data_IF_731643640023
#
_entry.id   IF_731643640023
#
_cell.length_a   1.000
_cell.length_b   1.000
_cell.length_c   1.000
_cell.angle_alpha   90.00
_cell.angle_beta   90.00
_cell.angle_gamma   90.00
#
_symmetry.space_group_name_H-M   'P 1'
#
loop_
_entity.id
_entity.type
_entity.pdbx_description
1 polymer ?
#
# COMPACT_ATOMS: atom_id res chain seq x y z
N UNK A 1 -1.22 -2.39 16.93
CA UNK A 1 -0.12 -1.27 16.72
C UNK A 1 0.60 -0.65 15.76
N UNK A 2 1.52 -1.33 15.04
CA UNK A 2 2.43 -1.04 14.00
C UNK A 2 1.79 -0.98 12.77
N UNK A 3 0.71 -1.50 11.99
CA UNK A 3 0.00 -1.32 11.18
C UNK A 3 -0.97 0.04 11.31
N UNK A 4 -1.64 0.37 12.54
CA UNK A 4 -2.67 1.71 12.63
C UNK A 4 -1.79 2.86 12.35
N UNK A 5 -0.57 3.12 13.02
CA UNK A 5 0.54 3.80 12.89
C UNK A 5 0.99 4.13 11.33
N UNK A 6 1.13 3.15 10.84
CA UNK A 6 1.81 3.54 9.39
C UNK A 6 0.56 4.26 8.23
N UNK A 7 -0.84 3.59 8.56
CA UNK A 7 -1.74 4.04 7.44
C UNK A 7 -2.39 5.16 8.39
N UNK A 8 -1.97 5.94 9.61
CA UNK A 8 -2.43 7.06 10.17
C UNK A 8 -1.34 8.25 9.28
N UNK A 9 0.26 7.68 8.73
CA UNK A 9 1.30 8.47 8.62
C UNK A 9 0.76 8.34 7.12
N UNK A 10 0.45 7.42 6.39
CA UNK A 10 -0.05 7.27 5.12
C UNK A 10 -1.21 8.62 4.69
N UNK A 11 -2.38 8.45 5.77
CA UNK A 11 -3.53 9.66 5.55
C UNK A 11 -2.77 10.78 5.56
N UNK A 12 -1.55 11.89 6.45
CA UNK A 12 -1.46 12.31 6.35
C UNK A 12 -0.48 12.68 5.52
N UNK A 13 0.60 12.29 5.15
CA UNK A 13 1.36 12.03 3.60
C UNK A 13 0.37 12.35 2.36
N UNK A 14 -1.00 11.75 2.26
CA UNK A 14 -1.85 11.85 1.49
C UNK A 14 -2.62 13.17 1.60
N UNK A 15 -2.69 13.70 2.30
CA UNK A 15 -3.57 15.28 2.66
C UNK A 15 -2.55 16.39 2.05
N UNK A 16 -1.00 15.98 2.76
CA UNK A 16 -0.14 17.39 1.85
C UNK A 16 0.05 16.77 0.40
N UNK A 17 -0.19 15.68 -0.15
CA UNK A 17 0.07 15.11 -1.60
C UNK A 17 -1.20 15.95 -2.19
N UNK A 18 -2.20 15.85 -1.25
CA UNK A 18 -3.59 16.74 -1.92
C UNK A 18 -3.34 18.14 -1.89
N UNK A 19 -2.68 18.56 -1.10
CA UNK A 19 -2.08 20.45 -1.15
C UNK A 19 -1.40 20.22 -2.29
N UNK A 20 -0.76 19.59 -2.64
CA UNK A 20 0.45 19.63 -3.74
C UNK A 20 -0.13 19.76 -5.02
N UNK A 21 -0.79 18.34 -5.40
CA UNK A 21 -1.87 18.56 -6.20
C UNK A 21 -2.80 19.91 -6.87
N UNK A 22 -3.34 20.49 -5.18
CA UNK A 22 -4.59 21.54 -5.36
C UNK A 22 -3.61 22.76 -5.95
N UNK A 23 -2.37 23.03 -5.96
CA UNK A 23 -1.34 24.29 -5.88
C UNK A 23 -0.70 24.09 -7.44
N UNK A 24 -0.80 22.77 -7.84
CA UNK A 24 -0.69 22.28 -9.15
C UNK A 24 -1.23 22.65 -10.08
N UNK A 25 -2.85 22.29 -9.69
CA UNK A 25 -3.58 22.49 -11.18
C UNK A 25 -3.37 24.41 -10.82
N UNK A 26 -3.42 25.02 -10.12
CA UNK A 26 -3.45 26.59 -10.01
C UNK A 26 -2.35 26.67 -11.01
N UNK A 27 -1.09 26.30 -10.82
CA UNK A 27 -0.08 26.68 -11.43
C UNK A 27 -0.70 26.38 -13.06
N UNK A 28 -1.24 24.88 -13.72
CA UNK A 28 -1.38 24.32 -15.23
C UNK A 28 -2.51 25.58 -15.41
N UNK A 29 -3.61 26.23 -14.54
CA UNK A 29 -4.26 27.34 -14.90
C UNK A 29 -4.12 28.30 -15.74
N UNK A 30 -2.87 28.98 -14.88
CA UNK A 30 -1.99 30.08 -14.81
C UNK A 30 -1.31 29.74 -16.25
N UNK A 31 -0.56 28.53 -16.44
CA UNK A 31 0.20 28.64 -17.56
C UNK A 31 -0.90 28.24 -18.85
N UNK A 32 -1.64 27.72 -18.88
CA UNK A 32 -2.85 27.39 -20.07
C UNK A 32 -3.43 29.07 -20.21
N UNK A 33 -3.51 29.81 -19.15
CA UNK A 33 -4.22 31.38 -19.52
C UNK A 33 -3.02 32.16 -20.44
N UNK A 34 -1.74 31.80 -19.81
CA UNK A 34 -0.67 32.59 -20.15
C UNK A 34 -0.52 31.96 -21.93
N UNK A 35 -0.41 31.05 -22.21
CA UNK A 35 -0.63 30.94 -23.81
C UNK A 35 -1.83 31.17 -24.64
N UNK A 36 -3.01 31.08 -23.77
CA UNK A 36 -3.95 32.02 -24.30
C UNK A 36 -3.58 33.34 -24.66
N UNK A 37 -3.13 33.91 -23.75
CA UNK A 37 -2.81 35.38 -24.28
C UNK A 37 -1.96 35.24 -25.08
N UNK A 38 -0.84 34.80 -25.59
CA UNK A 38 -0.61 34.61 -26.64
C UNK A 38 -1.21 34.26 -28.20
N UNK A 39 -1.64 33.04 -28.02
CA UNK A 39 -2.45 33.31 -28.86
C UNK A 39 -3.48 33.85 -28.85
N UNK A 40 -4.37 34.79 -28.31
CA UNK A 40 -5.17 35.87 -28.77
C UNK A 40 -4.12 36.99 -29.30
N UNK A 41 -2.86 37.25 -28.92
CA UNK A 41 -1.85 38.44 -29.29
C UNK A 41 -1.82 37.87 -30.58
N UNK A 42 -1.09 36.73 -31.36
CA UNK A 42 -1.19 36.40 -32.46
C UNK A 42 -2.52 36.76 -33.33
N UNK A 43 -3.60 36.38 -32.71
CA UNK A 43 -4.80 36.87 -34.01
C UNK A 43 -5.06 38.22 -34.04
N UNK A 44 -4.85 38.94 -32.93
CA UNK A 44 -4.85 39.98 -33.01
C UNK A 44 -3.98 40.70 -33.72
N UNK A 45 -2.79 40.35 -34.12
CA UNK A 45 -2.01 40.35 -34.85
C UNK A 45 -2.33 40.43 -36.35
N UNK A 46 -2.70 39.23 -36.57
CA UNK A 46 -3.11 38.66 -37.85
C UNK A 46 -4.51 39.87 -38.27
N UNK A 47 -5.18 40.35 -37.76
CA UNK A 47 -6.13 41.19 -37.78
C UNK A 47 -5.66 42.58 -37.99
N UNK A 48 -5.18 42.98 -37.34
CA UNK A 48 -4.61 44.39 -37.07
C UNK A 48 -3.41 44.65 -38.17
N UNK A 49 -3.10 43.58 -39.01
CA UNK A 49 -2.24 44.04 -40.19
C UNK A 49 -2.84 44.04 -41.50
N UNK A 50 -3.93 43.09 -41.37
CA UNK A 50 -4.99 43.19 -42.54
C UNK A 50 -6.23 44.38 -42.63
N UNK A 51 -6.17 44.91 -41.63
CA UNK A 51 -7.17 45.90 -41.52
C UNK A 51 -6.92 47.27 -41.89
N UNK A 52 -5.29 47.84 -42.65
CA UNK A 52 -4.72 48.74 -42.82
C UNK A 52 -3.98 49.30 -44.11
N UNK A 53 -5.27 50.31 -44.52
CA UNK A 53 -4.64 51.07 -45.80
C UNK A 53 -4.50 52.46 -44.86
N UNK A 54 -5.02 52.80 -44.02
CA UNK A 54 -4.84 53.81 -43.30
C UNK A 54 -4.97 54.48 -42.16
N UNK A 55 -4.09 53.48 -41.09
CA UNK A 55 -3.74 53.88 -39.87
C UNK A 55 -2.28 54.18 -39.56
N UNK A 56 -2.28 55.11 -38.89
CA UNK A 56 -0.77 55.95 -38.82
C UNK A 56 0.20 54.95 -38.41
N UNK A 57 1.16 54.56 -37.80
CA UNK A 57 2.16 53.51 -37.21
C UNK A 57 1.83 53.11 -35.95
N UNK A 58 1.66 54.79 -35.63
CA UNK A 58 1.37 54.80 -33.47
C UNK A 58 0.58 53.92 -33.44
N UNK A 59 -0.54 53.82 -33.64
CA UNK A 59 -1.80 53.32 -33.74
C UNK A 59 -1.76 51.78 -33.95
N UNK A 60 -1.09 51.38 -34.34
CA UNK A 60 -0.62 50.01 -34.92
C UNK A 60 -0.55 49.25 -34.17
N UNK A 61 -1.17 47.90 -34.02
CA UNK A 61 -1.19 46.80 -33.04
C UNK A 61 -1.13 47.44 -31.32
N UNK A 62 -1.89 47.98 -31.16
CA UNK A 62 -2.20 48.37 -29.49
C UNK A 62 -3.36 47.05 -28.70
N UNK A 63 -4.07 46.37 -29.23
CA UNK A 63 -4.55 45.50 -28.84
C UNK A 63 -3.46 44.45 -28.70
N UNK A 64 -2.90 43.67 -30.15
CA UNK A 64 -1.78 43.12 -29.77
C UNK A 64 -0.81 43.19 -28.37
N UNK A 65 -0.26 44.28 -28.63
CA UNK A 65 0.70 44.94 -27.29
C UNK A 65 0.15 44.84 -26.11
N UNK A 66 -1.34 45.51 -25.82
CA UNK A 66 -1.80 44.88 -24.60
C UNK A 66 -1.57 43.23 -23.89
N UNK A 67 -2.07 42.41 -25.08
CA UNK A 67 -2.12 41.25 -24.46
C UNK A 67 -0.77 40.90 -24.23
N UNK A 68 0.37 41.42 -25.19
CA UNK A 68 1.62 40.62 -24.40
C UNK A 68 2.18 41.46 -23.38
N UNK A 69 1.37 42.30 -23.11
CA UNK A 69 1.83 42.97 -21.46
C UNK A 69 1.33 42.03 -21.06
N UNK A 70 0.00 41.74 -21.04
CA UNK A 70 -0.51 40.66 -20.31
C UNK A 70 0.25 39.28 -19.85
N UNK A 71 0.34 38.90 -20.92
CA UNK A 71 1.16 37.69 -20.77
C UNK A 71 2.63 38.10 -20.11
N UNK A 72 3.23 39.03 -20.06
CA UNK A 72 4.33 39.44 -19.65
C UNK A 72 4.25 39.64 -17.74
N UNK A 73 2.95 40.31 -17.62
CA UNK A 73 2.49 40.42 -15.99
C UNK A 73 1.97 39.00 -15.65
N UNK A 74 1.33 37.89 -16.41
CA UNK A 74 1.17 36.73 -15.62
C UNK A 74 2.46 36.30 -14.67
N UNK A 75 3.80 36.56 -15.81
CA UNK A 75 5.05 35.97 -15.10
C UNK A 75 5.53 34.47 -15.39
N UNK A 76 5.80 33.63 -14.52
CA UNK A 76 6.24 32.40 -14.72
C UNK A 76 5.18 31.52 -14.13
N UNK A 77 4.31 30.45 -14.35
CA UNK A 77 3.20 29.73 -13.69
C UNK A 77 3.80 28.96 -12.42
N UNK A 78 4.92 28.70 -12.50
CA UNK A 78 5.68 27.52 -11.43
C UNK A 78 6.45 28.46 -10.82
N UNK A 79 6.02 28.95 -9.36
CA UNK A 79 6.76 30.15 -8.28
C UNK A 79 7.69 29.31 -7.16
N UNK A 80 8.63 29.79 -6.74
CA UNK A 80 9.13 29.10 -5.71
C UNK A 80 8.20 28.37 -4.58
N UNK A 81 6.85 29.02 -4.55
CA UNK A 81 5.84 28.27 -3.42
C UNK A 81 5.65 27.00 -4.04
N UNK A 82 4.95 26.53 -5.24
CA UNK A 82 4.69 25.47 -6.00
C UNK A 82 6.26 24.62 -5.95
N UNK A 83 7.68 24.58 -5.64
CA UNK A 83 9.08 24.10 -5.84
C UNK A 83 8.80 23.32 -4.34
N UNK A 84 8.64 24.57 -3.17
CA UNK A 84 8.38 24.73 -1.87
C UNK A 84 7.99 23.15 -1.49
N UNK A 85 6.56 23.45 -2.01
CA UNK A 85 5.58 22.07 -1.84
C UNK A 85 6.36 20.59 -2.36
N UNK A 86 6.72 20.87 -3.41
CA UNK A 86 6.65 19.53 -4.11
C UNK A 86 8.00 19.17 -3.48
N UNK A 87 9.00 19.76 -3.08
CA UNK A 87 9.94 19.09 -2.22
C UNK A 87 9.88 18.04 -0.72
N UNK A 88 8.61 19.33 -0.25
CA UNK A 88 8.17 18.79 0.70
C UNK A 88 7.75 17.60 0.69
N UNK A 89 6.30 17.33 -0.08
CA UNK A 89 6.04 16.17 -0.73
C UNK A 89 7.01 15.03 -0.99
N UNK A 90 8.02 15.35 -1.89
CA UNK A 90 9.02 14.50 -2.23
C UNK A 90 9.73 13.95 -1.35
N UNK A 91 10.10 14.38 0.16
CA UNK A 91 10.84 14.40 0.90
C UNK A 91 9.98 13.07 1.66
N UNK A 92 8.89 13.63 2.01
CA UNK A 92 7.93 12.71 2.94
C UNK A 92 7.57 11.31 2.10
N UNK A 93 7.17 11.24 1.20
CA UNK A 93 7.19 10.25 0.43
C UNK A 93 8.34 9.05 0.07
N UNK A 94 9.66 9.96 0.02
CA UNK A 94 10.71 9.24 0.48
C UNK A 94 10.79 8.41 2.09
N UNK A 95 10.81 9.16 2.48
CA UNK A 95 10.60 8.94 4.19
C UNK A 95 9.65 7.65 4.60
N UNK A 96 8.51 7.67 4.10
CA UNK A 96 7.42 6.90 4.13
C UNK A 96 7.55 5.57 3.47
N UNK A 97 8.18 5.36 2.65
CA UNK A 97 8.66 4.64 1.59
C UNK A 97 10.13 3.60 2.57
N UNK A 98 10.56 4.15 2.82
CA UNK A 98 11.84 4.13 4.18
C UNK A 98 11.25 3.18 5.26
N UNK A 99 10.23 3.77 5.76
CA UNK A 99 9.48 3.22 6.94
C UNK A 99 8.59 1.35 6.52
N UNK A 100 8.08 2.46 5.39
CA UNK A 100 7.74 1.08 5.14
C UNK A 100 8.67 -0.43 4.38
N UNK A 101 9.39 0.10 4.01
CA UNK A 101 10.77 -1.24 3.89
C UNK A 101 10.99 -1.35 5.12
N UNK A 102 11.47 -0.76 6.05
CA UNK A 102 11.91 -1.57 7.12
C UNK A 102 10.83 -2.15 8.06
N UNK A 103 9.32 -1.81 8.39
CA UNK A 103 8.04 -2.65 8.67
C UNK A 103 7.81 -3.71 7.94
N UNK A 104 8.05 -3.96 6.44
CA UNK A 104 8.15 -5.10 5.53
C UNK A 104 9.03 -5.94 5.66
N UNK A 105 10.66 -5.86 6.18
CA UNK A 105 11.49 -6.71 5.99
C UNK A 105 11.59 -7.22 7.80
N UNK A 106 10.73 -6.13 9.12
CA UNK A 106 10.81 -6.89 10.15
C UNK A 106 9.25 -8.17 9.92
N UNK A 107 8.42 -7.75 9.81
CA UNK A 107 7.10 -8.48 9.31
C UNK A 107 7.97 -10.11 8.34
N UNK A 108 8.50 -9.95 7.61
CA UNK A 108 9.28 -10.99 6.80
C UNK A 108 9.75 -12.32 7.65
N UNK A 109 10.84 -11.92 8.47
CA UNK A 109 11.71 -12.32 9.50
C UNK A 109 10.72 -12.91 10.47
N UNK A 110 9.69 -11.93 11.37
CA UNK A 110 9.04 -13.06 11.84
C UNK A 110 8.09 -13.98 11.25
N UNK A 111 7.54 -13.92 10.25
CA UNK A 111 7.14 -14.91 9.33
C UNK A 111 7.67 -15.79 9.24
N UNK A 112 8.85 -15.94 8.53
CA UNK A 112 9.66 -16.99 8.42
C UNK A 112 10.42 -17.81 9.77
N UNK A 113 9.98 -17.19 11.17
CA UNK A 113 10.62 -17.52 12.07
C UNK A 113 9.21 -18.32 12.46
N UNK A 114 7.88 -17.76 12.67
CA UNK A 114 6.62 -18.45 12.67
C UNK A 114 6.45 -19.87 11.72
N UNK A 115 6.88 -20.04 10.71
CA UNK A 115 7.00 -21.21 9.46
C UNK A 115 7.80 -22.04 10.27
N UNK A 116 9.41 -21.58 9.93
CA UNK A 116 10.50 -22.80 10.75
C UNK A 116 9.42 -23.06 11.67
N UNK A 117 9.25 -22.55 12.87
CA UNK A 117 8.51 -22.98 14.48
C UNK A 117 7.28 -23.89 13.95
N UNK A 118 7.12 -23.63 13.29
CA UNK A 118 5.47 -24.61 12.92
C UNK A 118 6.13 -25.61 12.65
N UNK A 119 6.80 -25.81 11.39
CA UNK A 119 7.60 -27.09 10.98
C UNK A 119 8.24 -27.81 11.95
N UNK A 120 8.58 -27.79 12.96
CA UNK A 120 9.29 -27.97 13.96
C UNK A 120 8.48 -28.35 15.14
N UNK A 121 7.10 -28.03 15.19
CA UNK A 121 6.10 -28.36 16.14
C UNK A 121 5.46 -29.37 15.41
N UNK A 122 4.92 -29.36 13.97
CA UNK A 122 4.78 -30.34 13.41
C UNK A 122 5.30 -31.95 13.48
N UNK A 123 6.42 -32.14 13.36
CA UNK A 123 7.47 -32.81 13.26
C UNK A 123 7.80 -33.48 14.88
N UNK A 124 7.41 -32.67 15.73
CA UNK A 124 6.98 -33.03 17.16
C UNK A 124 6.13 -33.82 17.30
N UNK A 125 5.16 -33.35 16.88
CA UNK A 125 3.54 -33.67 17.02
C UNK A 125 3.28 -35.26 16.38
N UNK A 126 4.03 -35.23 15.19
CA UNK A 126 4.29 -36.67 14.27
C UNK A 126 4.65 -37.85 15.09
N UNK A 127 5.80 -37.71 15.50
CA UNK A 127 6.82 -37.82 16.13
C UNK A 127 5.46 -38.85 17.51
N UNK A 128 5.94 -37.97 18.46
CA UNK A 128 5.05 -38.23 19.45
C UNK A 128 4.12 -39.29 19.66
N UNK A 129 3.41 -38.65 18.26
CA UNK A 129 1.87 -39.37 18.11
C UNK A 129 2.18 -41.21 17.59
N UNK A 130 3.02 -40.82 16.66
CA UNK A 130 3.85 -42.59 16.33
C UNK A 130 4.61 -43.37 17.37
N UNK A 131 5.07 -42.67 18.23
CA UNK A 131 5.40 -43.10 19.46
C UNK A 131 4.31 -43.98 20.22
N UNK A 132 3.48 -42.99 20.73
CA UNK A 132 2.63 -43.56 21.33
C UNK A 132 1.81 -44.85 21.05
N UNK A 133 1.52 -44.49 19.77
CA UNK A 133 0.83 -46.02 19.02
C UNK A 133 1.81 -46.93 19.24
N UNK A 134 3.10 -46.94 18.59
CA UNK A 134 4.01 -48.04 18.47
C UNK A 134 3.72 -48.74 19.62
N UNK A 135 4.17 -47.76 20.90
CA UNK A 135 3.74 -48.22 22.13
C UNK A 135 2.65 -48.76 22.68
N UNK A 136 1.52 -48.18 22.04
CA UNK A 136 -0.06 -49.04 22.45
C UNK A 136 -0.02 -50.46 21.92
N UNK A 137 0.63 -50.74 20.60
CA UNK A 137 0.91 -52.18 20.17
C UNK A 137 1.66 -52.98 21.02
N UNK A 138 3.01 -52.69 21.62
CA UNK A 138 3.52 -53.53 22.37
C UNK A 138 2.82 -54.03 23.80
N UNK A 139 2.15 -52.56 23.99
CA UNK A 139 1.69 -53.22 25.55
C UNK A 139 -0.01 -53.82 25.46
N UNK A 140 -0.37 -54.16 24.13
CA UNK A 140 -1.45 -54.92 23.59
C UNK A 140 -1.11 -56.62 23.59
N UNK A 141 0.12 -56.48 22.85
CA UNK A 141 0.76 -57.46 22.76
C UNK A 141 1.69 -58.32 23.51
N UNK A 142 1.86 -57.52 24.87
CA UNK A 142 2.55 -58.25 25.94
C UNK A 142 1.68 -58.26 27.09
N UNK A 143 0.54 -58.26 26.95
CA UNK A 143 -0.60 -58.45 27.59
C UNK A 143 -1.05 -59.85 26.57
N UNK A 144 -1.09 -59.93 25.81
CA UNK A 144 -2.00 -61.06 25.01
C UNK A 144 -0.95 -62.36 25.06
N UNK A 145 0.25 -62.26 25.24
CA UNK A 145 1.59 -62.85 24.80
C UNK A 145 2.02 -63.29 26.69
N UNK A 146 1.79 -62.81 27.87
CA UNK A 146 1.91 -62.87 29.25
C UNK A 146 0.72 -64.30 29.97
N UNK A 147 -0.52 -64.06 28.96
CA UNK A 147 -1.40 -65.29 29.54
C UNK A 147 -2.08 -65.17 31.25
N UNK A 148 -3.09 -65.20 30.89
CA UNK A 148 -3.85 -66.28 31.12
C UNK A 148 -5.50 -66.28 30.81
N UNK A 149 -5.65 -67.52 30.50
CA UNK A 149 -7.10 -67.98 29.84
C UNK A 149 -8.15 -67.21 29.96
N UNK A 150 -9.07 -67.64 29.37
CA UNK A 150 -10.27 -67.25 29.11
C UNK A 150 -11.32 -68.09 30.79
N UNK A 151 -11.35 -66.51 31.54
CA UNK A 151 -12.59 -66.29 32.37
C UNK A 151 -13.60 -65.40 31.77
N UNK A 152 -14.74 -65.90 31.54
CA UNK A 152 -15.29 -64.79 31.07
C UNK A 152 -16.34 -64.04 32.66
N UNK A 153 -15.96 -63.09 32.81
CA UNK A 153 -16.35 -62.06 33.74
C UNK A 153 -16.00 -60.52 33.90
N UNK A 154 -15.10 -60.18 32.94
CA UNK A 154 -14.81 -58.49 32.74
C UNK A 154 -15.03 -57.83 31.63
N UNK A 155 -15.98 -58.55 30.98
CA UNK A 155 -15.95 -58.10 29.54
C UNK A 155 -17.06 -56.46 29.72
N UNK A 156 -16.30 -55.55 30.25
CA UNK A 156 -16.70 -54.00 30.57
C UNK A 156 -16.31 -53.07 30.99
N UNK A 157 -15.84 -52.09 29.70
CA UNK A 157 -15.47 -51.32 30.29
C UNK A 157 -14.32 -50.56 29.25
N UNK A 158 -13.51 -50.83 28.42
CA UNK A 158 -12.58 -50.33 27.97
C UNK A 158 -13.13 -49.83 26.41
N UNK A 159 -14.21 -50.44 26.00
CA UNK A 159 -15.05 -49.68 24.49
C UNK A 159 -15.55 -48.40 24.93
N UNK A 160 -15.23 -47.89 25.81
CA UNK A 160 -15.86 -46.58 26.53
C UNK A 160 -14.88 -45.29 26.47
N UNK A 161 -14.22 -45.45 26.16
CA UNK A 161 -13.11 -44.22 26.58
C UNK A 161 -12.93 -43.94 24.96
N UNK A 162 -12.55 -44.90 23.78
CA UNK A 162 -12.62 -44.34 22.82
C UNK A 162 -13.87 -43.76 21.94
N UNK A 163 -15.17 -44.22 22.15
CA UNK A 163 -16.08 -43.15 21.73
C UNK A 163 -16.49 -42.02 21.89
N UNK A 164 -15.77 -41.83 22.91
CA UNK A 164 -15.96 -40.25 23.75
C UNK A 164 -14.82 -39.18 23.36
N UNK A 165 -13.70 -39.78 22.47
CA UNK A 165 -12.15 -39.28 21.76
C UNK A 165 -12.94 -38.66 20.64
N UNK A 166 -13.39 -39.43 19.80
CA UNK A 166 -14.42 -39.31 18.69
C UNK A 166 -15.28 -38.15 18.60
N UNK A 167 -15.92 -37.89 19.45
CA UNK A 167 -16.95 -36.99 19.42
C UNK A 167 -16.92 -35.80 19.85
N UNK A 168 -15.82 -35.47 20.30
CA UNK A 168 -15.21 -33.94 20.62
C UNK A 168 -14.34 -33.20 19.46
N UNK A 169 -14.01 -34.32 18.40
CA UNK A 169 -12.99 -33.87 17.28
C UNK A 169 -14.05 -33.84 16.09
N UNK A 170 -15.49 -33.63 16.26
CA UNK A 170 -16.52 -33.47 15.40
C UNK A 170 -17.50 -32.13 15.57
N UNK A 171 -16.94 -30.58 16.20
CA UNK A 171 -17.48 -29.94 15.84
C UNK A 171 -16.83 -28.45 15.55
#
# INVERSE_FOLDING_TARGET
PELFELVEEYFENSLQTLDFCATLEKCLKRDKYSQLLVTVALQQFEDEDQETEEKTGETRYLKTLEELKNFKAAGDPFTEEFFQIFRQVYKQQILMLEKLQLKKTKLDKKLKYIHAWRKVSSIIFVATFAAVLICSVVAAAMASFRGQPKSSALAMNFWGLGSAAMAMAGQ
#
